data_IF_944958462394
#
_entry.id   IF_944958462394
#
_cell.length_a   1.000
_cell.length_b   1.000
_cell.length_c   1.000
_cell.angle_alpha   90.00
_cell.angle_beta   90.00
_cell.angle_gamma   90.00
#
_symmetry.space_group_name_H-M   'P 1'
#
loop_
_entity.id
_entity.type
_entity.pdbx_description
1 polymer ?
#
# COMPACT_ATOMS: atom_id res chain seq x y z
N UNK A 1 -1.95 27.55 11.53
CA UNK A 1 -3.48 26.97 11.05
C UNK A 1 -2.95 27.37 9.98
N UNK A 2 -3.87 26.26 8.90
CA UNK A 2 -3.94 24.95 9.42
C UNK A 2 -3.61 23.63 8.29
N UNK A 3 -3.74 22.47 8.77
CA UNK A 3 -3.59 21.36 8.08
C UNK A 3 -4.40 20.50 8.60
N UNK A 4 -5.65 20.48 9.11
CA UNK A 4 -6.48 19.21 9.36
C UNK A 4 -5.97 18.22 9.16
N UNK A 5 -5.42 16.76 9.80
CA UNK A 5 -5.03 15.47 9.52
C UNK A 5 -6.32 14.97 8.96
N UNK A 6 -5.34 15.01 7.15
CA UNK A 6 -6.06 14.00 5.79
C UNK A 6 -6.78 12.98 6.55
N UNK A 7 -8.02 13.26 6.82
CA UNK A 7 -9.21 12.19 7.08
C UNK A 7 -8.77 10.95 5.91
N UNK A 8 -7.97 9.62 5.89
CA UNK A 8 -7.85 9.22 5.21
C UNK A 8 -9.34 8.53 4.24
N UNK A 9 -8.82 8.97 2.74
CA UNK A 9 -10.19 8.91 1.84
C UNK A 9 -10.98 7.14 2.04
N UNK A 10 -12.76 7.48 2.50
CA UNK A 10 -13.12 6.24 2.44
C UNK A 10 -12.87 5.20 2.06
N UNK A 11 -12.79 5.32 0.31
CA UNK A 11 -12.33 4.48 -0.03
C UNK A 11 -11.19 3.58 0.03
N UNK A 12 -9.71 4.68 0.50
CA UNK A 12 -8.48 3.76 1.07
C UNK A 12 -9.02 2.99 1.98
N UNK A 13 -9.45 3.71 3.13
CA UNK A 13 -10.07 3.04 4.46
C UNK A 13 -10.52 2.09 4.06
N UNK A 14 -11.53 1.77 3.48
CA UNK A 14 -12.79 0.51 3.30
C UNK A 14 -11.63 -0.42 2.14
N UNK A 15 -10.94 -0.24 1.38
CA UNK A 15 -10.00 -0.92 0.90
C UNK A 15 -8.72 -1.47 1.94
N UNK A 16 -8.25 -0.61 2.59
CA UNK A 16 -6.88 -1.24 3.35
C UNK A 16 -7.69 -2.02 4.47
N UNK A 17 -8.75 -1.40 5.22
CA UNK A 17 -9.16 -2.26 6.59
C UNK A 17 -9.50 -3.86 6.08
N UNK A 18 -10.43 -3.70 4.66
CA UNK A 18 -10.51 -5.29 3.87
C UNK A 18 -9.11 -6.25 3.58
N UNK A 19 -8.02 -5.05 3.49
CA UNK A 19 -7.15 -6.10 2.92
C UNK A 19 -6.25 -6.55 4.18
N UNK A 20 -5.89 -5.82 5.51
CA UNK A 20 -5.41 -6.09 6.61
C UNK A 20 -6.11 -7.34 7.51
N UNK A 21 -7.46 -7.32 7.73
CA UNK A 21 -8.27 -7.99 8.03
C UNK A 21 -8.32 -9.62 7.84
N UNK A 22 -8.54 -9.65 6.13
CA UNK A 22 -8.28 -10.60 5.55
C UNK A 22 -6.21 -11.39 5.54
N UNK A 23 -6.10 -10.82 5.57
CA UNK A 23 -4.56 -11.10 5.81
C UNK A 23 -4.15 -11.33 7.25
N UNK A 24 -4.75 -10.76 7.93
CA UNK A 24 -4.62 -11.63 9.68
C UNK A 24 -5.22 -12.31 9.98
N UNK A 25 -6.57 -13.01 9.60
CA UNK A 25 -7.10 -13.80 9.27
C UNK A 25 -6.79 -15.56 8.67
N UNK A 26 -5.83 -15.21 7.82
CA UNK A 26 -4.86 -16.05 7.15
C UNK A 26 -4.06 -16.15 7.30
N UNK A 27 -2.98 -15.47 7.76
CA UNK A 27 -1.80 -15.14 8.53
C UNK A 27 -1.26 -14.45 9.49
N UNK A 28 -1.63 -14.86 10.70
CA UNK A 28 -1.65 -14.07 11.75
C UNK A 28 -0.40 -13.29 12.16
N UNK A 29 -0.13 -11.65 12.18
CA UNK A 29 1.21 -11.33 12.41
C UNK A 29 2.21 -11.10 11.24
N UNK A 30 2.05 -11.72 9.60
CA UNK A 30 2.57 -11.41 8.73
C UNK A 30 3.15 -9.73 8.46
N UNK A 31 1.81 -8.90 8.62
CA UNK A 31 2.01 -8.04 8.28
C UNK A 31 2.00 -6.55 9.59
N UNK A 32 3.46 -6.39 10.02
CA UNK A 32 3.25 -5.57 11.20
C UNK A 32 3.57 -3.93 10.73
N UNK A 33 3.51 -3.65 9.71
CA UNK A 33 3.25 -2.21 9.14
C UNK A 33 2.51 -2.39 7.85
N UNK A 34 1.85 -0.84 7.78
CA UNK A 34 0.89 -0.67 6.35
C UNK A 34 1.01 0.65 6.53
N UNK A 35 0.99 1.09 5.51
CA UNK A 35 1.31 2.65 4.67
C UNK A 35 0.93 2.98 3.60
N UNK A 36 -0.23 4.07 3.88
CA UNK A 36 -0.78 4.73 2.56
C UNK A 36 0.22 5.63 1.81
N UNK A 37 0.42 6.37 0.40
CA UNK A 37 1.34 6.94 -0.04
C UNK A 37 0.63 7.18 -1.30
N UNK A 38 1.32 8.07 -2.05
CA UNK A 38 1.04 8.55 -3.62
C UNK A 38 -0.20 9.60 -3.11
N UNK A 39 -1.05 9.68 -3.91
CA UNK A 39 -2.10 10.52 -4.25
C UNK A 39 -2.92 10.44 -2.76
N UNK A 40 -2.69 9.91 -2.07
CA UNK A 40 -3.72 9.54 -0.48
C UNK A 40 -2.52 10.69 0.17
N UNK A 41 -1.62 10.69 0.60
CA UNK A 41 -0.60 11.61 1.15
C UNK A 41 -0.35 12.67 1.22
N UNK A 42 -0.69 13.14 -0.02
CA UNK A 42 -0.63 14.59 -0.80
C UNK A 42 -2.03 15.17 -0.52
N UNK A 43 -3.58 13.87 -0.45
CA UNK A 43 -4.37 15.13 -0.03
C UNK A 43 -5.24 15.16 -1.85
N UNK A 44 -4.31 14.87 -3.01
CA UNK A 44 -4.93 14.88 -3.98
C UNK A 44 -5.51 13.65 -4.59
N UNK A 45 -5.90 12.71 -3.54
CA UNK A 45 -6.74 11.29 -4.34
C UNK A 45 -8.76 11.79 -4.67
N UNK A 46 -8.71 11.79 -5.71
CA UNK A 46 -10.06 11.69 -6.79
C UNK A 46 -10.82 10.38 -6.73
N UNK A 47 -10.75 9.52 -5.59
CA UNK A 47 -12.07 8.05 -6.46
C UNK A 47 -12.48 7.98 -7.41
N UNK A 48 -13.40 9.31 -7.97
CA UNK A 48 -14.30 8.95 -9.00
C UNK A 48 -13.57 9.85 -10.09
N UNK A 49 -12.18 10.32 -10.29
CA UNK A 49 -11.36 10.82 -11.35
C UNK A 49 -11.83 12.88 -10.79
N UNK A 50 -11.16 13.61 -11.37
CA UNK A 50 -11.23 14.65 -11.15
C UNK A 50 -12.13 15.61 -12.53
N UNK A 51 -12.93 15.31 -13.00
CA UNK A 51 -13.34 16.17 -14.12
C UNK A 51 -14.37 15.56 -14.77
N UNK A 52 -14.90 16.15 -15.98
CA UNK A 52 -16.14 15.67 -16.98
C UNK A 52 -15.11 15.37 -18.16
N UNK A 53 -15.09 14.41 -18.89
CA UNK A 53 -14.48 14.06 -19.96
C UNK A 53 -13.80 12.58 -19.77
N UNK A 54 -13.33 11.95 -21.14
CA UNK A 54 -12.61 10.84 -21.59
C UNK A 54 -10.97 11.05 -20.59
N UNK A 55 -10.39 11.64 -19.90
CA UNK A 55 -9.43 11.78 -19.49
C UNK A 55 -9.44 11.97 -17.99
N UNK A 56 -11.06 12.14 -17.15
CA UNK A 56 -10.99 11.80 -15.55
C UNK A 56 -10.92 10.42 -14.96
N UNK A 57 -9.51 10.14 -15.22
CA UNK A 57 -9.27 8.77 -14.44
C UNK A 57 -9.06 9.19 -12.95
N UNK A 58 -9.62 7.98 -12.13
CA UNK A 58 -9.57 7.90 -10.98
C UNK A 58 -8.22 7.71 -10.17
N UNK A 59 -7.50 8.09 -8.75
CA UNK A 59 -6.46 8.16 -8.05
C UNK A 59 -6.79 6.44 -8.03
N UNK A 60 -5.31 6.01 -8.02
CA UNK A 60 -5.27 4.61 -7.63
C UNK A 60 -5.12 4.74 -5.65
N UNK A 61 -4.72 3.85 -5.02
CA UNK A 61 -4.95 3.79 -3.49
C UNK A 61 -3.04 3.20 -3.45
N UNK A 62 -2.29 3.58 -3.22
CA UNK A 62 -0.89 3.77 -3.26
C UNK A 62 -0.62 2.76 -1.65
N UNK A 63 -0.29 1.92 -1.74
CA UNK A 63 0.15 1.53 -0.56
C UNK A 63 1.69 0.93 -0.34
N UNK A 64 2.32 0.69 0.74
CA UNK A 64 3.40 0.02 1.50
C UNK A 64 2.89 -1.00 2.45
N UNK A 65 3.01 -1.93 2.33
CA UNK A 65 2.78 -2.88 3.54
C UNK A 65 4.24 -3.68 3.91
N UNK A 66 4.34 -4.00 5.11
CA UNK A 66 5.54 -4.33 5.72
C UNK A 66 5.65 -5.28 6.70
N UNK A 67 6.25 -6.48 6.21
CA UNK A 67 5.47 -7.63 7.02
C UNK A 67 7.14 -7.73 7.81
N UNK A 68 6.75 -8.62 8.69
CA UNK A 68 8.09 -9.15 9.66
C UNK A 68 9.41 -9.76 9.50
N UNK A 69 8.84 -10.43 8.57
CA UNK A 69 9.79 -11.70 7.86
C UNK A 69 9.55 -11.24 6.05
N UNK A 70 10.66 -12.13 5.73
CA UNK A 70 10.02 -12.44 3.99
C UNK A 70 8.77 -13.53 3.80
N UNK A 71 7.34 -13.00 3.17
CA UNK A 71 7.26 -13.86 3.16
C UNK A 71 7.41 -15.47 2.46
N UNK A 72 7.20 -16.33 3.55
CA UNK A 72 6.84 -17.82 2.62
C UNK A 72 5.53 -18.03 1.50
N UNK A 73 5.65 -19.46 0.92
CA UNK A 73 4.87 -19.92 -0.24
C UNK A 73 3.44 -19.89 0.71
N UNK A 74 3.11 -20.26 2.26
CA UNK A 74 1.85 -19.61 3.25
C UNK A 74 1.23 -17.98 2.91
N UNK A 75 2.37 -17.01 3.51
CA UNK A 75 2.29 -15.76 3.59
C UNK A 75 1.96 -15.22 2.45
N UNK A 76 2.88 -15.57 1.24
CA UNK A 76 2.37 -15.35 -0.81
C UNK A 76 0.64 -15.64 -1.08
N UNK A 77 0.41 -16.53 -0.43
CA UNK A 77 -0.80 -16.91 -0.73
C UNK A 77 -1.73 -16.21 -0.04
N UNK A 78 -1.49 -15.81 1.40
CA UNK A 78 -2.43 -14.95 1.95
C UNK A 78 -2.48 -13.43 1.53
N UNK A 79 -1.40 -13.55 0.95
CA UNK A 79 -1.53 -11.71 0.50
C UNK A 79 -2.12 -11.85 -1.21
N UNK A 80 -1.78 -12.83 -2.02
CA UNK A 80 -2.68 -12.80 -2.85
C UNK A 80 -4.41 -12.93 -2.90
N UNK A 81 -4.31 -13.68 -1.76
CA UNK A 81 -5.85 -14.08 -1.67
C UNK A 81 -6.65 -12.32 -1.08
N UNK A 82 -6.19 -11.87 0.08
CA UNK A 82 -5.87 -10.77 0.48
C UNK A 82 -6.54 -9.84 -0.67
N UNK A 83 -5.51 -9.68 -1.39
CA UNK A 83 -5.73 -8.41 -2.20
C UNK A 83 -6.75 -8.66 -3.28
N UNK A 84 -7.05 -10.34 -3.71
CA UNK A 84 -8.11 -10.50 -4.60
C UNK A 84 -9.37 -10.58 -4.45
N UNK A 85 -9.66 -10.42 -2.97
CA UNK A 85 -10.51 -10.22 -2.14
C UNK A 85 -11.02 -9.04 -2.24
N UNK A 86 -10.02 -7.79 -2.04
CA UNK A 86 -10.03 -6.25 -1.95
C UNK A 86 -10.70 -6.09 -3.28
N UNK A 87 -9.66 -6.20 -4.44
CA UNK A 87 -10.27 -6.02 -5.49
C UNK A 87 -11.51 -6.13 -6.01
N UNK A 88 -11.64 -7.36 -5.59
CA UNK A 88 -13.08 -8.23 -5.87
C UNK A 88 -14.30 -7.41 -5.44
N UNK A 89 -14.32 -7.09 -4.09
CA UNK A 89 -14.93 -6.36 -3.32
C UNK A 89 -15.37 -4.64 -3.81
N UNK A 90 -14.22 -4.11 -3.87
CA UNK A 90 -14.02 -2.44 -4.41
C UNK A 90 -12.71 -2.59 -5.61
N UNK A 91 -13.84 -2.77 -6.75
CA UNK A 91 -12.65 -2.76 -8.70
C UNK A 91 -12.46 -1.44 -8.42
N UNK A 92 -12.58 0.06 -7.74
CA UNK A 92 -12.28 0.89 -8.43
C UNK A 92 -12.29 1.52 -7.18
N UNK A 93 -11.08 3.08 -6.97
CA UNK A 93 -9.86 2.35 -6.98
C UNK A 93 -9.04 1.75 -7.01
N UNK A 94 -8.23 1.53 -7.48
CA UNK A 94 -6.99 0.57 -7.79
C UNK A 94 -6.62 0.45 -6.54
N UNK A 95 -5.68 -0.68 -6.25
CA UNK A 95 -5.34 -1.14 -4.58
C UNK A 95 -4.03 -1.79 -5.33
N UNK A 96 -2.98 -0.97 -5.58
CA UNK A 96 -1.09 -1.13 -5.95
C UNK A 96 -0.85 -1.01 -4.77
N UNK A 97 0.81 -1.80 -4.51
CA UNK A 97 0.99 -1.46 -3.74
C UNK A 97 2.54 -2.95 -3.92
N UNK A 98 3.41 -2.52 -2.77
CA UNK A 98 4.47 -3.24 -2.36
C UNK A 98 4.49 -4.53 -0.44
N UNK A 99 5.27 -5.28 -0.92
CA UNK A 99 5.35 -6.17 -0.01
C UNK A 99 6.54 -6.05 0.90
N UNK A 100 7.33 -4.86 1.39
CA UNK A 100 8.95 -5.64 2.02
C UNK A 100 8.53 -5.42 3.47
N UNK A 101 9.84 -5.81 3.48
CA UNK A 101 10.38 -5.93 5.20
C UNK A 101 10.87 -4.97 6.04
N UNK A 102 11.21 -4.49 7.29
CA UNK A 102 12.10 -3.44 7.75
C UNK A 102 13.07 -3.61 7.19
N UNK A 103 13.81 -4.60 6.76
CA UNK A 103 15.40 -4.41 6.44
C UNK A 103 15.24 -3.96 4.80
N UNK A 104 14.60 -3.74 4.41
CA UNK A 104 14.23 -4.21 2.59
C UNK A 104 13.74 -2.73 2.79
N UNK A 105 13.20 -1.51 3.76
CA UNK A 105 13.40 0.29 3.56
C UNK A 105 14.60 0.37 3.64
N UNK A 106 14.62 0.20 5.00
CA UNK A 106 16.15 0.65 5.69
C UNK A 106 17.28 0.38 4.85
N UNK A 107 17.14 -0.07 3.65
CA UNK A 107 18.56 -1.05 2.41
C UNK A 107 17.99 0.05 1.19
N UNK A 108 16.75 0.91 1.31
CA UNK A 108 16.70 1.68 0.31
C UNK A 108 15.80 0.70 -1.32
N UNK A 109 15.28 1.74 -2.34
CA UNK A 109 14.85 0.56 -3.20
C UNK A 109 15.52 0.01 -4.30
N UNK A 110 16.82 0.72 -4.38
CA UNK A 110 17.78 -0.04 -5.63
C UNK A 110 18.63 -1.61 -4.99
N UNK A 111 18.68 -1.64 -3.38
CA UNK A 111 18.97 -3.32 -3.34
C UNK A 111 18.07 -3.87 -2.49
N UNK A 112 16.95 -3.12 -2.67
CA UNK A 112 15.47 -4.62 -2.43
C UNK A 112 15.26 -5.20 -3.29
N UNK A 113 15.18 -6.74 -3.02
CA UNK A 113 14.78 -7.91 -3.70
C UNK A 113 13.81 -7.60 -4.55
N UNK A 114 12.95 -8.43 -5.47
CA UNK A 114 11.88 -8.86 -6.11
C UNK A 114 10.48 -9.12 -4.77
N UNK A 115 9.82 -8.62 -4.92
CA UNK A 115 8.68 -8.85 -3.74
C UNK A 115 7.62 -8.93 -4.13
N UNK A 116 6.19 -9.38 -3.09
CA UNK A 116 4.66 -9.74 -3.87
C UNK A 116 4.58 -8.12 -3.71
N UNK A 117 4.29 -7.61 -4.70
CA UNK A 117 3.26 -6.70 -5.59
C UNK A 117 1.85 -6.42 -6.05
N UNK A 118 1.11 -5.57 -6.53
CA UNK A 118 0.72 -5.04 -7.12
C UNK A 118 0.42 -4.01 -7.77
N UNK A 119 0.25 -3.77 -9.13
CA UNK A 119 0.07 -3.10 -9.77
C UNK A 119 -1.34 -3.03 -11.17
N UNK A 120 -1.98 -2.00 -11.44
CA UNK A 120 -2.92 -2.13 -11.81
C UNK A 120 -3.61 -2.98 -11.21
N UNK A 121 -4.21 -3.38 -10.13
CA UNK A 121 -5.11 -4.32 -9.39
C UNK A 121 -4.92 -5.73 -9.43
N UNK A 122 -3.53 -6.04 -10.30
CA UNK A 122 -3.05 -7.17 -10.02
C UNK A 122 -1.61 -7.46 -9.99
N UNK A 123 -1.97 -8.94 -8.85
CA UNK A 123 -1.20 -9.19 -7.79
C UNK A 123 0.21 -10.26 -8.69
N UNK A 124 1.10 -9.90 -8.04
CA UNK A 124 2.45 -10.67 -8.33
C UNK A 124 3.14 -11.31 -7.19
N UNK A 125 3.57 -12.67 -7.42
CA UNK A 125 4.21 -13.10 -5.93
C UNK A 125 5.76 -12.46 -5.87
N UNK A 126 6.54 -11.67 -6.73
CA UNK A 126 7.51 -11.38 -7.25
C UNK A 126 7.61 -10.28 -7.97
N UNK A 127 8.15 -8.93 -8.08
CA UNK A 127 8.41 -8.19 -8.86
C UNK A 127 8.60 -6.98 -7.81
N UNK A 128 8.77 -5.37 -8.55
CA UNK A 128 9.56 -4.76 -8.43
C UNK A 128 8.51 -3.49 -8.62
N UNK A 129 7.36 -3.72 -8.76
CA UNK A 129 6.16 -2.57 -9.01
C UNK A 129 6.13 -1.98 -7.52
N UNK A 130 6.38 -0.52 -7.24
CA UNK A 130 6.28 0.29 -6.22
C UNK A 130 8.06 0.39 -5.72
N UNK A 131 8.65 -0.20 -6.06
CA UNK A 131 10.22 0.00 -5.44
C UNK A 131 11.21 0.76 -6.37
N UNK A 132 10.94 2.18 -5.84
CA UNK A 132 11.59 3.36 -6.53
C UNK A 132 11.32 4.64 -5.24
N UNK A 133 12.54 5.33 -5.63
CA UNK A 133 13.44 6.67 -4.78
C UNK A 133 11.79 7.22 -4.13
N UNK A 134 10.66 7.25 -5.49
CA UNK A 134 9.22 8.69 -5.25
C UNK A 134 8.94 7.82 -4.07
N UNK A 135 8.16 6.50 -4.12
CA UNK A 135 7.67 5.64 -3.41
C UNK A 135 8.22 6.25 -2.12
N UNK A 136 9.46 5.68 -1.63
CA UNK A 136 10.41 5.70 -0.38
C UNK A 136 9.86 7.20 0.11
N UNK A 137 10.26 8.06 -0.39
CA UNK A 137 10.58 9.60 0.03
C UNK A 137 9.11 10.12 0.08
N UNK A 138 8.02 9.60 -0.58
CA UNK A 138 6.86 9.51 -0.27
C UNK A 138 6.54 9.18 1.08
N UNK A 139 6.53 7.60 1.50
CA UNK A 139 6.19 7.30 2.90
C UNK A 139 7.13 7.64 3.86
N UNK A 140 8.48 8.13 3.81
CA UNK A 140 9.17 8.67 4.92
C UNK A 140 8.63 10.09 5.38
N UNK A 141 8.73 11.14 4.23
CA UNK A 141 8.28 12.49 4.28
C UNK A 141 6.41 12.63 4.75
N UNK A 142 5.53 11.44 4.29
CA UNK A 142 4.15 11.78 4.31
C UNK A 142 3.77 10.96 4.59
N UNK A 143 4.07 9.63 4.46
CA UNK A 143 2.85 8.45 4.29
C UNK A 143 1.77 8.51 5.72
N UNK A 144 0.87 8.13 5.61
CA UNK A 144 0.01 7.78 6.09
C UNK A 144 -0.10 6.23 6.94
N UNK A 145 0.14 6.26 8.08
CA UNK A 145 0.41 4.78 8.60
C UNK A 145 -1.11 4.42 9.18
N UNK A 146 -1.33 3.08 8.92
CA UNK A 146 -2.53 2.61 9.01
C UNK A 146 -2.12 1.60 9.84
N UNK A 147 -1.07 1.08 10.27
CA UNK A 147 -0.22 0.01 10.92
C UNK A 147 1.02 0.56 11.07
N UNK A 148 1.26 -0.06 12.20
CA UNK A 148 3.19 0.42 12.59
C UNK A 148 3.23 1.28 13.18
N UNK A 149 4.73 1.74 13.65
CA UNK A 149 5.05 3.19 14.13
C UNK A 149 4.86 4.15 12.91
N UNK A 150 5.17 5.31 13.67
CA UNK A 150 4.70 6.53 12.26
C UNK A 150 6.28 6.32 11.61
N UNK A 151 5.56 7.24 9.75
CA UNK A 151 6.47 7.09 8.85
C UNK A 151 8.40 8.02 9.22
N UNK A 152 8.05 8.76 10.15
CA UNK A 152 9.18 9.62 10.81
C UNK A 152 9.76 8.54 11.76
N UNK A 153 9.07 7.35 12.24
CA UNK A 153 9.97 6.81 12.84
C UNK A 153 10.15 5.24 12.10
N UNK A 154 10.40 5.35 11.10
CA UNK A 154 10.50 4.48 10.02
C UNK A 154 12.23 4.97 9.33
N UNK A 155 13.32 3.75 9.42
CA UNK A 155 14.33 4.22 8.18
C UNK A 155 13.71 3.46 7.29
N UNK A 156 13.83 4.70 6.37
CA UNK A 156 13.55 4.45 4.78
C UNK A 156 14.72 4.98 3.73
#
# INVERSE_FOLDING_TARGET
>A
MAGVPSETPEEARRSTALFLSTVDRAEPGLLTGFYLVGSVCFGDFHARGAGRGRLSTASDIDFVAVAERRPGPGGISALAQAHATTVARFPKPRFDGSVLTWADLAAGPDDCPDVPCAQESRFAAAGRDGLNPVTFCELATRGIAVRGPEPSDVDV
#
